data_IF_556433027339
#
_entry.id   IF_556433027339
#
_cell.length_a   1.000
_cell.length_b   1.000
_cell.length_c   1.000
_cell.angle_alpha   90.00
_cell.angle_beta   90.00
_cell.angle_gamma   90.00
#
_symmetry.space_group_name_H-M   'P 1'
#
loop_
_entity.id
_entity.type
_entity.pdbx_description
1 polymer ?
#
# COMPACT_ATOMS: atom_id res chain seq x y z
N UNK A 1 13.32 11.15 -20.22
CA UNK A 1 12.41 10.97 -19.40
C UNK A 1 12.06 9.42 -19.07
N UNK A 2 11.77 8.70 -19.93
CA UNK A 2 12.03 6.87 -19.92
C UNK A 2 13.21 6.10 -19.27
N UNK A 3 14.19 6.57 -19.20
CA UNK A 3 15.33 5.85 -18.81
C UNK A 3 15.32 6.21 -16.93
N UNK A 4 14.27 7.23 -16.89
CA UNK A 4 14.25 7.30 -15.39
C UNK A 4 12.73 6.77 -14.53
N UNK A 5 11.83 6.32 -15.78
CA UNK A 5 10.95 6.00 -15.13
C UNK A 5 10.31 5.03 -15.02
N UNK A 6 10.36 4.23 -13.78
CA UNK A 6 10.14 3.32 -12.96
C UNK A 6 9.00 2.04 -13.33
N UNK A 7 8.63 2.56 -14.29
CA UNK A 7 6.97 1.71 -14.60
C UNK A 7 7.33 0.91 -16.20
N UNK A 8 8.58 1.60 -16.98
CA UNK A 8 9.19 0.48 -18.11
C UNK A 8 10.16 -0.53 -17.51
N UNK A 9 10.29 -0.57 -16.16
CA UNK A 9 10.86 -1.26 -15.47
C UNK A 9 10.18 -2.20 -14.70
N UNK A 10 9.23 -2.16 -15.11
CA UNK A 10 8.59 -2.85 -13.98
C UNK A 10 8.35 -4.78 -14.15
N UNK A 11 9.03 -4.75 -15.00
CA UNK A 11 9.25 -6.75 -15.44
C UNK A 11 10.58 -6.89 -14.41
N UNK A 12 11.61 -6.20 -14.31
CA UNK A 12 12.11 -6.41 -13.88
C UNK A 12 12.60 -6.45 -11.62
N UNK A 13 11.16 -5.97 -11.31
CA UNK A 13 10.76 -6.13 -10.15
C UNK A 13 10.79 -7.87 -9.90
N UNK A 14 11.72 -8.16 -8.54
CA UNK A 14 11.82 -9.39 -8.45
C UNK A 14 11.50 -9.39 -6.51
N UNK A 15 11.31 -7.90 -6.16
CA UNK A 15 10.98 -7.74 -4.31
C UNK A 15 9.58 -7.13 -4.45
N UNK A 16 9.18 -7.82 -3.34
CA UNK A 16 7.60 -7.47 -2.99
C UNK A 16 7.36 -6.11 -2.53
N UNK A 17 6.36 -5.94 -2.95
CA UNK A 17 6.10 -4.22 -3.35
C UNK A 17 5.16 -3.68 -2.20
N UNK A 18 4.91 -2.94 -1.41
CA UNK A 18 3.85 -2.15 -0.28
C UNK A 18 3.87 -0.81 -0.87
N UNK A 19 2.67 -0.12 -1.27
CA UNK A 19 2.75 1.29 -2.27
C UNK A 19 1.81 1.96 -0.93
N UNK A 20 1.91 3.24 -0.72
CA UNK A 20 0.94 4.09 0.04
C UNK A 20 0.74 4.98 -0.75
N UNK A 21 -0.24 5.38 -1.30
CA UNK A 21 -0.93 6.59 -2.20
C UNK A 21 -2.38 7.04 -1.96
N UNK A 22 -2.64 8.24 -1.67
CA UNK A 22 -4.05 8.77 -1.29
C UNK A 22 -4.28 9.40 -2.30
N UNK A 23 -5.86 9.77 -2.15
CA UNK A 23 -6.26 9.88 -3.69
C UNK A 23 -6.45 11.69 -3.57
N UNK A 24 -6.13 12.11 -2.53
CA UNK A 24 -5.91 13.68 -2.18
C UNK A 24 -4.56 14.47 -2.33
N UNK A 25 -3.62 13.38 -2.65
CA UNK A 25 -2.12 14.13 -3.00
C UNK A 25 -2.03 15.05 -3.98
N UNK A 26 -1.49 16.27 -3.18
CA UNK A 26 -1.74 17.53 -4.23
C UNK A 26 -0.24 17.47 -4.73
N UNK A 27 0.69 16.52 -4.39
CA UNK A 27 2.40 16.93 -4.54
C UNK A 27 2.93 15.87 -5.76
N UNK A 28 2.04 14.59 -5.51
CA UNK A 28 2.07 13.37 -6.56
C UNK A 28 0.79 12.62 -7.10
N UNK A 29 0.43 12.95 -8.25
CA UNK A 29 -0.44 12.51 -8.96
C UNK A 29 -1.07 11.18 -8.84
N UNK A 30 -2.06 10.68 -8.19
CA UNK A 30 -2.61 9.65 -7.96
C UNK A 30 -2.61 8.65 -9.02
N UNK A 31 -3.00 8.59 -10.21
CA UNK A 31 -2.69 7.49 -11.24
C UNK A 31 -1.24 7.41 -11.56
N UNK A 32 -0.51 7.84 -11.04
CA UNK A 32 1.10 7.37 -11.08
C UNK A 32 0.98 5.80 -9.96
N UNK A 33 0.78 5.99 -8.90
CA UNK A 33 0.42 4.54 -7.98
C UNK A 33 -0.13 4.00 -8.62
N UNK A 34 -1.30 3.94 -9.15
CA UNK A 34 -2.54 3.48 -9.63
C UNK A 34 -1.95 2.70 -10.91
N UNK A 35 -1.19 3.13 -11.50
CA UNK A 35 -0.38 2.84 -13.13
C UNK A 35 0.23 1.85 -12.31
N UNK A 36 1.56 1.97 -11.37
CA UNK A 36 2.42 0.87 -11.28
C UNK A 36 2.31 0.17 -10.68
N UNK A 37 1.18 0.30 -10.17
CA UNK A 37 0.35 -1.09 -8.96
C UNK A 37 -0.17 -2.30 -10.16
N UNK A 38 -0.92 -1.68 -10.87
CA UNK A 38 -2.00 -2.09 -11.88
C UNK A 38 -0.91 -2.93 -12.98
N UNK A 39 0.46 -2.13 -13.47
CA UNK A 39 1.45 -2.68 -13.97
C UNK A 39 1.15 -3.53 -13.52
N UNK A 40 2.26 -4.30 -12.48
CA UNK A 40 3.13 -5.07 -11.39
C UNK A 40 2.15 -6.22 -11.01
N UNK A 41 0.55 -5.98 -10.88
CA UNK A 41 -0.51 -6.80 -10.67
C UNK A 41 -0.61 -7.45 -11.72
N UNK A 42 -0.35 -7.00 -13.09
CA UNK A 42 -0.59 -7.99 -14.67
C UNK A 42 0.13 -8.81 -14.67
N UNK A 43 1.91 -8.28 -14.71
CA UNK A 43 3.02 -8.96 -14.11
C UNK A 43 3.04 -10.37 -13.21
N UNK A 44 1.64 -10.32 -12.36
CA UNK A 44 1.66 -11.48 -11.40
C UNK A 44 2.64 -10.88 -10.25
N UNK A 45 3.60 -10.27 -9.87
CA UNK A 45 4.09 -9.29 -9.21
C UNK A 45 3.34 -9.61 -7.88
N UNK A 46 4.04 -9.49 -6.44
CA UNK A 46 3.46 -9.45 -5.30
C UNK A 46 3.32 -8.08 -4.64
N UNK A 47 2.31 -7.19 -5.06
CA UNK A 47 2.41 -5.99 -4.63
C UNK A 47 1.04 -5.87 -3.86
N UNK A 48 1.23 -4.69 -2.83
CA UNK A 48 -0.16 -4.05 -2.11
C UNK A 48 -0.25 -2.67 -2.33
N UNK A 49 -1.39 -2.13 -2.76
CA UNK A 49 -1.45 -0.83 -2.28
C UNK A 49 -2.63 -0.34 -1.31
N UNK A 50 -1.98 0.40 -0.33
CA UNK A 50 -2.81 1.34 0.36
C UNK A 50 -2.91 2.53 0.16
N UNK A 51 -4.35 2.66 0.38
CA UNK A 51 -4.90 3.81 0.25
C UNK A 51 -5.95 4.46 1.34
N UNK A 52 -5.46 5.71 1.78
CA UNK A 52 -6.65 6.24 3.08
C UNK A 52 -7.24 7.16 2.39
N UNK A 53 -8.63 7.20 2.18
CA UNK A 53 -9.40 8.27 0.82
C UNK A 53 -9.29 9.29 2.21
N UNK A 54 -9.10 10.37 1.36
CA UNK A 54 -8.86 11.85 1.68
C UNK A 54 -7.78 12.27 2.68
N UNK A 55 -7.09 11.56 2.70
CA UNK A 55 -5.49 11.90 3.11
C UNK A 55 -4.41 12.64 1.61
N UNK A 56 -3.80 13.17 1.97
CA UNK A 56 -3.35 14.22 0.91
C UNK A 56 -1.83 13.18 0.77
N UNK A 57 -0.70 13.86 0.36
CA UNK A 57 1.06 13.71 0.13
C UNK A 57 1.13 12.56 1.57
N UNK A 58 0.88 12.90 2.70
CA UNK A 58 1.21 12.62 4.23
C UNK A 58 -0.25 12.20 5.13
N UNK A 59 -0.22 10.68 5.25
CA UNK A 59 -1.05 10.83 6.64
C UNK A 59 -1.05 11.75 7.74
N UNK A 60 -2.57 12.37 7.89
CA UNK A 60 -2.55 13.67 8.88
C UNK A 60 -3.76 12.85 10.08
N UNK A 61 -4.46 12.17 9.65
CA UNK A 61 -5.66 11.36 10.74
C UNK A 61 -5.03 10.35 11.31
N UNK A 62 -4.85 10.48 12.75
CA UNK A 62 -4.09 9.45 13.51
C UNK A 62 -4.56 7.84 13.59
N UNK A 63 -5.94 7.78 13.29
CA UNK A 63 -5.84 6.28 12.99
C UNK A 63 -5.51 5.64 11.63
N UNK A 64 -4.83 6.51 10.79
CA UNK A 64 -4.65 6.50 9.09
C UNK A 64 -3.05 5.79 9.38
N UNK A 65 -2.64 6.70 10.75
CA UNK A 65 -1.13 6.81 10.52
C UNK A 65 -0.52 5.77 11.36
N UNK A 66 -1.24 4.80 12.62
CA UNK A 66 -1.50 4.21 13.30
C UNK A 66 -1.55 2.79 12.14
N UNK A 67 -2.42 2.57 11.81
CA UNK A 67 -3.07 1.67 10.79
C UNK A 67 -1.78 1.22 9.70
N UNK A 68 -1.20 2.32 9.38
CA UNK A 68 -0.17 2.33 7.90
C UNK A 68 1.18 1.80 8.73
N UNK A 69 1.38 2.46 10.32
CA UNK A 69 2.88 2.07 10.44
C UNK A 69 2.29 0.24 11.18
N UNK A 70 1.31 -0.23 11.49
CA UNK A 70 1.09 -1.26 11.75
C UNK A 70 1.31 -2.30 10.58
N UNK A 71 0.62 -1.92 9.61
CA UNK A 71 0.79 -2.60 7.70
C UNK A 71 2.32 -2.81 7.61
N UNK A 72 2.62 -1.57 7.81
CA UNK A 72 4.12 -1.34 7.14
C UNK A 72 5.40 -2.65 8.36
N UNK A 73 4.84 -2.82 9.76
CA UNK A 73 5.40 -3.36 10.14
C UNK A 73 5.25 -5.13 9.81
N UNK A 74 3.52 -5.11 9.64
CA UNK A 74 3.44 -6.49 9.53
C UNK A 74 3.75 -7.37 7.96
N UNK A 75 4.20 -6.29 7.16
CA UNK A 75 5.18 -6.53 5.94
C UNK A 75 6.45 -7.05 5.59
N UNK A 76 7.30 -6.33 6.84
CA UNK A 76 8.52 -6.45 7.40
C UNK A 76 8.55 -7.78 8.09
N UNK A 77 7.66 -7.67 9.19
CA UNK A 77 7.82 -8.98 9.94
C UNK A 77 7.57 -10.34 9.12
N UNK A 78 6.54 -10.35 7.80
CA UNK A 78 6.11 -11.24 6.73
C UNK A 78 8.34 -11.31 5.92
N UNK A 79 8.25 -10.54 5.64
CA UNK A 79 9.44 -10.69 4.64
C UNK A 79 10.85 -11.05 4.86
N UNK A 80 10.68 -10.44 6.13
CA UNK A 80 11.95 -10.19 7.12
C UNK A 80 12.44 -10.45 8.23
N UNK A 81 11.32 -11.58 8.89
CA UNK A 81 11.13 -12.20 10.06
C UNK A 81 10.80 -13.49 10.00
N UNK A 82 10.05 -14.16 8.88
CA UNK A 82 9.50 -15.01 8.45
C UNK A 82 8.00 -15.32 9.61
N UNK A 83 7.68 -14.18 10.19
CA UNK A 83 6.15 -14.46 10.48
C UNK A 83 5.40 -14.25 9.72
N UNK A 84 3.56 -14.93 9.74
CA UNK A 84 2.94 -15.33 9.49
C UNK A 84 2.35 -14.14 8.24
N UNK A 85 2.12 -14.54 7.09
CA UNK A 85 1.69 -13.26 6.18
C UNK A 85 0.30 -12.92 6.78
N UNK A 86 -0.06 -11.33 7.40
CA UNK A 86 -1.02 -10.85 8.03
C UNK A 86 -2.07 -10.97 6.99
N UNK A 87 -3.64 -10.90 7.64
CA UNK A 87 -4.61 -11.29 6.85
C UNK A 87 -4.96 -10.11 6.02
N UNK A 88 -4.77 -9.19 6.09
CA UNK A 88 -4.95 -7.87 4.96
C UNK A 88 -4.33 -8.22 3.67
N UNK A 89 -2.97 -8.20 4.23
CA UNK A 89 -2.26 -8.73 3.02
C UNK A 89 -2.53 -10.28 1.80
N UNK A 90 -3.11 -10.86 2.86
CA UNK A 90 -3.86 -12.45 1.98
C UNK A 90 -4.94 -12.16 1.51
N UNK A 91 -6.02 -10.87 1.64
CA UNK A 91 -7.43 -11.11 1.39
C UNK A 91 -7.72 -9.42 1.36
N UNK A 92 -7.01 -8.67 1.31
CA UNK A 92 -7.16 -7.26 1.19
C UNK A 92 -8.35 -6.66 2.41
N UNK A 93 -7.97 -5.53 2.76
CA UNK A 93 -9.74 -4.60 3.31
C UNK A 93 -10.69 -3.81 2.19
N UNK A 94 -11.40 -4.31 1.75
CA UNK A 94 -12.57 -3.66 1.41
C UNK A 94 -12.74 -2.20 1.53
N UNK A 95 -13.06 -1.29 0.79
CA UNK A 95 -13.24 0.16 1.23
C UNK A 95 -14.82 0.41 1.90
N UNK A 96 -15.70 -1.09 1.79
CA UNK A 96 -16.64 -0.93 2.93
C UNK A 96 -16.48 -1.09 3.97
N UNK A 97 -15.25 -2.33 4.46
CA UNK A 97 -14.94 -2.48 5.78
C UNK A 97 -13.66 -1.96 6.59
N UNK A 98 -13.08 -0.42 5.81
CA UNK A 98 -12.16 0.30 5.81
C UNK A 98 -12.27 0.86 7.40
N UNK A 99 -13.85 1.22 7.60
CA UNK A 99 -13.88 1.99 8.88
C UNK A 99 -14.02 0.86 10.30
N UNK A 100 -15.02 -0.15 9.94
CA UNK A 100 -14.30 -1.15 11.06
C UNK A 100 -13.27 -1.69 11.29
N UNK A 101 -12.44 -1.29 10.12
CA UNK A 101 -10.78 -2.06 10.20
C UNK A 101 -9.91 -0.75 11.38
N UNK A 102 -10.28 -0.13 10.76
CA UNK A 102 -9.58 1.41 11.35
C UNK A 102 -10.03 0.82 12.64
N UNK A 103 -11.02 0.79 13.34
CA UNK A 103 -11.75 1.03 14.79
C UNK A 103 -10.79 0.04 15.57
N UNK A 104 -10.83 -1.46 14.73
CA UNK A 104 -10.22 -2.88 15.23
C UNK A 104 -8.70 -2.69 15.01
N UNK A 105 -8.39 -1.89 14.65
CA UNK A 105 -6.74 -1.20 14.73
C UNK A 105 -6.55 -0.72 15.73
N UNK A 106 -7.65 0.60 16.13
CA UNK A 106 -7.11 1.66 17.14
C UNK A 106 -7.26 0.72 18.26
N UNK A 107 -7.84 -0.20 18.70
CA UNK A 107 -8.13 -0.85 20.09
C UNK A 107 -6.96 -2.20 20.42
N UNK A 108 -5.89 -2.00 19.78
CA UNK A 108 -4.89 -2.79 19.93
C UNK A 108 -3.55 -2.04 19.79
#
# INVERSE_FOLDING_TARGET
YYRNSPVFFARSVKTPLMILHNDKDGAVDFTQGVEYFNTLRRLGKPVWMLEYVGENHGLRKPANMQDYTVRMREFFDHYLKGKPMAGWMKDGVSRLEMEEHLRERAAK
#
